data_IF_236059162022
#
_entry.id   IF_236059162022
#
_cell.length_a   1.000
_cell.length_b   1.000
_cell.length_c   1.000
_cell.angle_alpha   90.00
_cell.angle_beta   90.00
_cell.angle_gamma   90.00
#
_symmetry.space_group_name_H-M   'P 1'
#
loop_
_entity.id
_entity.type
_entity.pdbx_description
1 polymer ?
#
# COMPACT_ATOMS: atom_id res chain seq x y z
N UNK A 1 -32.44 11.48 -6.36
CA UNK A 1 -32.09 11.34 -7.78
C UNK A 1 -31.98 10.16 -7.79
N UNK A 2 -33.08 9.59 -8.64
CA UNK A 2 -31.97 8.11 -9.21
C UNK A 2 -30.16 7.82 -9.77
N UNK A 3 -30.11 7.77 -9.39
CA UNK A 3 -27.99 7.17 -9.66
C UNK A 3 -28.69 6.50 -10.89
N UNK A 4 -28.25 6.71 -11.96
CA UNK A 4 -28.43 6.45 -13.16
C UNK A 4 -27.53 5.04 -13.04
N UNK A 5 -28.15 3.38 -13.01
CA UNK A 5 -27.62 3.00 -13.35
C UNK A 5 -26.67 2.60 -14.86
N UNK A 6 -25.71 1.99 -15.13
CA UNK A 6 -25.09 1.79 -16.54
C UNK A 6 -24.91 0.04 -16.41
N UNK A 7 -24.79 -0.20 -17.73
CA UNK A 7 -24.48 -1.68 -17.57
C UNK A 7 -22.83 -2.17 -17.67
N UNK A 8 -22.42 -2.70 -16.85
CA UNK A 8 -21.22 -2.95 -17.50
C UNK A 8 -20.92 -4.32 -17.98
N UNK A 9 -20.43 -4.48 -19.14
CA UNK A 9 -20.41 -6.07 -19.95
C UNK A 9 -19.06 -6.35 -19.03
N UNK A 10 -19.07 -7.42 -18.58
CA UNK A 10 -17.67 -8.71 -17.93
C UNK A 10 -18.07 -9.94 -18.53
N UNK A 11 -16.84 -10.49 -18.47
CA UNK A 11 -17.28 -12.41 -18.88
C UNK A 11 -17.78 -12.85 -17.77
N UNK A 12 -18.58 -14.22 -18.27
CA UNK A 12 -19.21 -14.64 -17.74
C UNK A 12 -18.37 -15.54 -16.07
N UNK A 13 -17.38 -15.78 -16.75
CA UNK A 13 -15.84 -16.22 -15.92
C UNK A 13 -15.71 -15.67 -14.77
N UNK A 14 -15.34 -13.76 -14.71
CA UNK A 14 -14.74 -12.86 -14.08
C UNK A 14 -15.98 -12.63 -13.19
N UNK A 15 -17.64 -12.84 -13.80
CA UNK A 15 -18.55 -12.11 -12.89
C UNK A 15 -19.23 -13.47 -12.00
N UNK A 16 -18.91 -14.70 -12.40
CA UNK A 16 -19.27 -16.00 -11.44
C UNK A 16 -17.64 -15.94 -9.96
N UNK A 17 -16.65 -15.77 -10.43
CA UNK A 17 -15.63 -15.40 -9.46
C UNK A 17 -16.25 -13.99 -8.54
N UNK A 18 -16.58 -13.00 -9.05
CA UNK A 18 -17.05 -11.81 -8.50
C UNK A 18 -18.14 -12.22 -7.28
N UNK A 19 -19.00 -13.40 -8.06
CA UNK A 19 -20.13 -13.40 -6.77
C UNK A 19 -19.96 -14.77 -5.42
N UNK A 20 -19.07 -15.41 -6.20
CA UNK A 20 -18.38 -16.06 -5.13
C UNK A 20 -17.80 -15.46 -4.34
N UNK A 21 -16.59 -15.12 -4.42
CA UNK A 21 -16.38 -13.36 -2.99
C UNK A 21 -17.37 -12.82 -2.41
N UNK A 22 -17.92 -12.48 -3.47
CA UNK A 22 -19.13 -11.30 -2.38
C UNK A 22 -20.09 -12.42 -1.90
N UNK A 23 -20.47 -13.69 -2.02
CA UNK A 23 -21.12 -14.41 -1.39
C UNK A 23 -20.30 -15.05 0.17
N UNK A 24 -18.74 -15.19 -0.39
CA UNK A 24 -18.09 -15.56 0.81
C UNK A 24 -17.71 -14.75 2.20
N UNK A 25 -17.99 -13.24 1.61
CA UNK A 25 -18.22 -12.39 2.71
C UNK A 25 -19.58 -11.88 3.16
N UNK A 26 -20.51 -12.84 2.67
CA UNK A 26 -22.11 -12.67 3.26
C UNK A 26 -22.33 -11.06 2.72
N UNK A 27 -21.72 -10.40 1.30
CA UNK A 27 -22.24 -8.51 0.75
C UNK A 27 -23.00 -9.01 -0.38
N UNK A 28 -23.87 -8.01 -0.78
CA UNK A 28 -23.93 -7.55 -2.00
C UNK A 28 -22.87 -7.50 -2.91
N UNK A 29 -22.93 -8.13 -4.53
CA UNK A 29 -22.02 -7.83 -5.48
C UNK A 29 -21.64 -6.38 -5.70
N UNK A 30 -22.53 -4.96 -5.95
CA UNK A 30 -22.55 -3.91 -5.85
C UNK A 30 -20.86 -3.68 -4.76
N UNK A 31 -21.29 -4.44 -3.44
CA UNK A 31 -20.37 -3.81 -2.42
C UNK A 31 -19.15 -3.88 -2.21
N UNK A 32 -19.19 -5.71 -2.73
CA UNK A 32 -17.37 -6.36 -3.22
C UNK A 32 -16.91 -5.09 -4.24
N UNK A 33 -17.68 -4.51 -5.11
CA UNK A 33 -17.02 -4.12 -6.33
C UNK A 33 -16.73 -2.66 -5.78
N UNK A 34 -17.62 -2.08 -4.80
CA UNK A 34 -16.95 -0.73 -4.18
C UNK A 34 -15.97 -1.09 -3.43
N UNK A 35 -15.55 -1.94 -2.77
CA UNK A 35 -14.42 -2.30 -2.10
C UNK A 35 -13.18 -2.33 -2.57
N UNK A 36 -13.40 -3.14 -3.93
CA UNK A 36 -12.40 -3.57 -4.82
C UNK A 36 -12.31 -1.95 -5.31
N UNK A 37 -12.98 -0.50 -5.68
CA UNK A 37 -12.45 0.41 -5.92
C UNK A 37 -11.83 1.12 -4.68
N UNK A 38 -12.35 1.11 -3.22
CA UNK A 38 -11.41 1.72 -2.11
C UNK A 38 -10.04 1.39 -1.99
N UNK A 39 -9.64 -0.27 -2.24
CA UNK A 39 -8.33 -0.94 -2.39
C UNK A 39 -7.73 -0.34 -3.88
N UNK A 40 -8.42 0.39 -4.70
CA UNK A 40 -7.61 0.35 -6.04
C UNK A 40 -7.19 1.84 -5.87
N UNK A 41 -7.74 2.69 -5.45
CA UNK A 41 -7.69 3.95 -4.89
C UNK A 41 -6.48 4.14 -4.07
N UNK A 42 -6.57 3.50 -2.84
CA UNK A 42 -5.55 3.34 -2.10
C UNK A 42 -4.01 3.03 -2.61
N UNK A 43 -4.25 1.75 -3.10
CA UNK A 43 -3.02 1.18 -3.96
C UNK A 43 -2.15 2.19 -5.36
N UNK A 44 -2.73 2.74 -5.92
CA UNK A 44 -2.71 3.66 -6.92
C UNK A 44 -3.09 5.44 -6.65
N UNK A 45 -2.60 6.12 -5.99
CA UNK A 45 -2.88 7.72 -5.45
C UNK A 45 -3.24 8.68 -7.17
N UNK A 46 -2.22 8.27 -8.33
CA UNK A 46 -2.50 8.51 -9.17
C UNK A 46 -3.98 8.43 -9.84
N UNK A 47 -4.34 9.81 -10.73
CA UNK A 47 -5.68 9.57 -11.28
C UNK A 47 -5.08 9.24 -12.64
N UNK A 48 -4.17 9.54 -13.21
CA UNK A 48 -3.88 9.41 -14.35
C UNK A 48 -2.13 8.98 -14.59
N UNK A 49 -1.48 8.75 -15.74
CA UNK A 49 -0.36 8.47 -16.23
C UNK A 49 0.51 9.48 -15.92
N UNK A 50 -0.19 10.71 -16.28
CA UNK A 50 0.56 12.10 -16.44
C UNK A 50 0.89 12.52 -14.94
N UNK A 51 -0.18 12.58 -14.07
CA UNK A 51 0.72 12.48 -12.36
C UNK A 51 1.34 11.56 -11.60
N UNK A 52 1.26 10.29 -12.39
CA UNK A 52 2.35 9.15 -12.36
C UNK A 52 3.52 10.01 -12.43
N UNK A 53 3.75 10.13 -13.90
CA UNK A 53 4.99 10.67 -14.69
C UNK A 53 5.69 12.22 -13.98
N UNK A 54 4.78 12.91 -13.70
CA UNK A 54 5.41 13.62 -12.42
C UNK A 54 6.30 13.22 -11.07
N UNK A 55 5.03 12.47 -10.52
CA UNK A 55 6.05 11.95 -9.42
C UNK A 55 6.82 10.95 -9.46
N UNK A 56 7.69 10.37 -10.55
CA UNK A 56 8.25 9.56 -11.08
C UNK A 56 9.84 10.51 -11.53
N UNK A 57 9.09 11.69 -12.47
CA UNK A 57 10.64 12.75 -12.53
C UNK A 57 10.93 13.17 -11.14
N UNK A 58 10.42 13.47 -10.43
CA UNK A 58 11.05 13.87 -9.04
C UNK A 58 11.57 12.71 -7.86
N UNK A 59 11.40 11.14 -8.42
CA UNK A 59 11.65 10.42 -7.34
C UNK A 59 12.11 9.17 -7.84
N UNK A 60 13.20 9.40 -9.11
CA UNK A 60 13.95 8.35 -9.57
C UNK A 60 14.61 7.27 -9.02
N UNK A 61 15.07 8.05 -7.79
CA UNK A 61 15.85 7.76 -7.08
C UNK A 61 15.13 6.01 -6.16
N UNK A 62 13.73 6.65 -6.04
CA UNK A 62 12.93 5.08 -5.37
C UNK A 62 12.65 4.05 -6.48
N UNK A 63 12.94 4.52 -7.40
CA UNK A 63 13.23 3.32 -8.74
C UNK A 63 14.65 2.62 -9.01
N UNK A 64 15.55 2.89 -8.08
CA UNK A 64 17.07 2.58 -8.25
C UNK A 64 17.58 3.38 -9.91
N UNK A 65 17.01 4.69 -10.11
CA UNK A 65 17.68 5.05 -10.88
C UNK A 65 18.58 6.51 -10.81
N UNK A 66 18.80 6.52 -11.57
CA UNK A 66 20.14 7.98 -10.50
C UNK A 66 19.40 9.08 -11.74
N UNK A 67 19.76 9.29 -12.54
CA UNK A 67 18.83 10.45 -13.90
C UNK A 67 18.43 10.33 -14.61
N UNK A 68 17.40 10.93 -15.30
CA UNK A 68 17.05 11.41 -16.68
C UNK A 68 17.90 11.71 -17.52
N UNK A 69 17.58 10.83 -18.39
CA UNK A 69 18.60 11.37 -19.73
C UNK A 69 17.92 11.75 -21.20
N UNK A 70 16.43 11.81 -21.29
CA UNK A 70 15.70 11.70 -21.97
C UNK A 70 14.03 11.42 -21.98
N UNK A 71 13.73 11.86 -22.37
CA UNK A 71 12.09 12.50 -22.54
C UNK A 71 11.54 12.20 -23.85
N UNK A 72 10.46 10.71 -23.57
CA UNK A 72 9.82 10.21 -25.04
C UNK A 72 8.55 10.29 -25.18
N UNK A 73 7.74 11.02 -24.40
CA UNK A 73 6.44 11.09 -23.72
C UNK A 73 5.82 11.30 -22.53
N UNK A 74 4.69 10.95 -21.90
CA UNK A 74 4.22 11.40 -21.11
C UNK A 74 4.84 9.99 -20.55
N UNK A 75 5.07 8.72 -20.65
CA UNK A 75 5.07 7.37 -20.09
C UNK A 75 6.70 6.59 -20.51
N UNK A 76 6.86 7.55 -21.48
CA UNK A 76 8.76 6.74 -21.89
C UNK A 76 9.71 8.02 -22.06
N UNK A 77 10.70 7.43 -21.20
CA UNK A 77 11.69 7.54 -20.49
C UNK A 77 13.65 6.93 -21.39
N UNK A 78 14.45 7.45 -21.44
CA UNK A 78 15.51 6.67 -21.38
C UNK A 78 16.41 7.56 -20.22
N UNK A 79 16.86 6.22 -19.06
CA UNK A 79 17.30 6.60 -17.98
C UNK A 79 18.47 6.38 -18.22
N UNK A 80 19.75 6.94 -16.65
CA UNK A 80 20.79 6.30 -16.12
C UNK A 80 20.40 5.32 -14.52
N UNK A 81 21.13 4.20 -14.94
CA UNK A 81 20.61 3.24 -13.70
C UNK A 81 21.56 4.00 -12.68
N UNK A 82 22.01 2.83 -11.72
CA UNK A 82 23.25 2.81 -10.40
C UNK A 82 24.55 2.24 -11.24
N UNK A 83 24.25 1.81 -12.11
CA UNK A 83 25.99 1.07 -12.91
C UNK A 83 26.72 1.78 -14.07
N UNK A 84 25.42 2.96 -14.53
CA UNK A 84 25.91 4.01 -15.44
C UNK A 84 25.34 3.43 -16.91
N UNK A 85 24.40 2.90 -16.49
CA UNK A 85 24.24 2.25 -18.01
C UNK A 85 22.33 2.51 -18.49
N UNK A 86 22.73 3.32 -19.70
CA UNK A 86 21.39 3.42 -20.13
C UNK A 86 19.96 2.51 -20.67
N UNK A 87 19.11 2.49 -20.02
CA UNK A 87 17.85 1.86 -20.34
C UNK A 87 16.74 2.60 -20.20
N UNK A 88 15.75 2.13 -21.30
CA UNK A 88 14.02 2.51 -21.85
C UNK A 88 13.43 1.96 -20.85
N UNK A 89 12.69 3.01 -20.19
CA UNK A 89 11.68 3.00 -19.74
C UNK A 89 10.43 3.00 -19.74
N UNK A 90 9.64 2.25 -19.48
CA UNK A 90 7.83 2.99 -19.94
C UNK A 90 7.32 2.60 -18.27
N UNK A 91 6.57 3.79 -18.06
CA UNK A 91 5.93 4.25 -17.15
C UNK A 91 4.33 3.54 -17.16
N UNK A 92 3.43 2.33 -16.29
CA UNK A 92 2.61 2.72 -16.19
C UNK A 92 1.83 2.40 -14.33
N UNK A 93 0.34 2.71 -14.46
CA UNK A 93 -0.21 3.05 -13.35
C UNK A 93 -0.77 1.18 -13.21
N UNK A 94 -0.71 0.17 -13.84
CA UNK A 94 -0.50 -1.38 -14.00
C UNK A 94 0.64 -1.52 -14.60
N UNK A 95 1.09 -2.64 -14.25
CA UNK A 95 2.19 -3.32 -15.03
C UNK A 95 1.44 -4.11 -16.13
N UNK A 96 0.37 -4.42 -15.73
CA UNK A 96 -0.47 -5.55 -16.37
C UNK A 96 -1.33 -5.12 -17.84
N UNK A 97 -0.85 -3.70 -18.10
CA UNK A 97 -1.46 -3.03 -18.82
C UNK A 97 -0.38 -2.35 -19.81
N UNK A 98 0.53 -2.82 -20.03
CA UNK A 98 2.19 -2.67 -20.84
C UNK A 98 1.83 -3.96 -21.73
N UNK A 99 1.07 -5.49 -21.09
CA UNK A 99 0.90 -6.58 -22.36
C UNK A 99 -0.41 -5.80 -22.82
N UNK A 100 -1.28 -5.31 -22.75
CA UNK A 100 -2.70 -4.92 -23.74
C UNK A 100 -2.00 -4.22 -24.37
N UNK A 101 -1.31 -3.46 -24.77
CA UNK A 101 -0.49 -2.05 -25.18
C UNK A 101 0.50 -2.73 -26.52
N UNK A 102 0.84 -3.76 -25.88
CA UNK A 102 2.20 -3.60 -26.89
C UNK A 102 1.79 -3.27 -28.00
N UNK A 103 2.73 -2.39 -28.39
CA UNK A 103 2.87 -1.89 -30.02
C UNK A 103 4.54 -1.39 -29.87
N UNK A 104 4.94 -2.32 -30.13
CA UNK A 104 6.31 -2.32 -30.94
C UNK A 104 7.73 -1.34 -30.10
N UNK A 105 7.89 -1.90 -29.37
CA UNK A 105 9.61 -0.91 -28.53
C UNK A 105 10.85 -1.79 -28.00
N UNK A 106 11.81 -1.25 -27.64
CA UNK A 106 12.66 -2.19 -26.38
C UNK A 106 12.24 -1.50 -25.99
N UNK A 107 11.76 -2.11 -24.77
CA UNK A 107 11.28 -1.57 -23.44
C UNK A 107 12.81 -2.69 -22.34
N UNK A 108 13.37 -1.78 -21.89
CA UNK A 108 14.45 -2.40 -20.70
C UNK A 108 13.85 -2.63 -19.30
N UNK A 109 12.75 -1.67 -18.83
CA UNK A 109 12.39 -1.83 -17.58
C UNK A 109 10.99 -1.20 -17.66
N UNK A 110 9.91 -1.83 -16.89
CA UNK A 110 8.77 -0.97 -17.17
C UNK A 110 8.50 -0.34 -15.52
N UNK A 111 8.29 0.50 -15.15
CA UNK A 111 8.39 1.44 -13.78
C UNK A 111 6.18 1.63 -13.64
N UNK A 112 5.62 0.71 -12.78
CA UNK A 112 4.32 0.64 -12.36
C UNK A 112 4.39 1.42 -11.08
N UNK A 113 2.68 1.70 -11.03
CA UNK A 113 2.33 1.98 -10.02
C UNK A 113 1.99 0.91 -8.97
N UNK A 114 1.23 0.24 -9.46
CA UNK A 114 0.75 -1.43 -9.12
C UNK A 114 1.59 -2.57 -9.67
N UNK A 115 1.87 -3.23 -9.09
CA UNK A 115 1.99 -4.97 -9.87
C UNK A 115 2.01 -6.16 -9.35
N UNK A 116 1.38 -7.15 -9.87
CA UNK A 116 1.23 -8.82 -9.33
C UNK A 116 2.16 -9.29 -10.09
N UNK A 117 3.62 -8.60 -10.45
CA UNK A 117 4.88 -9.53 -10.73
C UNK A 117 6.18 -8.67 -10.82
N UNK A 118 6.90 -9.66 -10.89
CA UNK A 118 8.53 -9.09 -10.74
C UNK A 118 9.15 -8.84 -12.46
N UNK A 119 8.14 -9.24 -13.16
CA UNK A 119 8.16 -9.09 -14.66
C UNK A 119 6.99 -9.31 -15.35
N UNK A 120 6.85 -9.21 -16.86
CA UNK A 120 5.70 -9.11 -17.69
C UNK A 120 6.47 -8.77 -18.85
N UNK A 121 6.18 -10.22 -20.04
CA UNK A 121 6.18 -10.67 -21.20
C UNK A 121 8.08 -10.51 -21.30
N UNK A 122 8.59 -10.84 -20.36
CA UNK A 122 10.48 -10.81 -20.45
C UNK A 122 10.72 -9.37 -19.96
N UNK A 123 10.31 -8.48 -19.25
CA UNK A 123 10.65 -6.95 -19.38
C UNK A 123 10.40 -6.80 -17.36
N UNK A 124 11.46 -6.69 -17.24
CA UNK A 124 11.55 -6.38 -15.60
C UNK A 124 10.72 -5.68 -15.20
N UNK A 125 9.71 -5.85 -13.97
CA UNK A 125 8.68 -4.50 -13.49
C UNK A 125 9.36 -4.37 -12.32
N UNK A 126 9.79 -2.67 -11.76
CA UNK A 126 9.83 -1.97 -10.49
C UNK A 126 8.57 -1.12 -10.17
N UNK A 127 7.78 -1.43 -9.28
CA UNK A 127 6.62 -0.95 -9.05
C UNK A 127 6.66 -0.46 -7.65
N UNK A 128 5.82 0.69 -7.20
CA UNK A 128 5.43 1.42 -5.64
C UNK A 128 5.17 -0.14 -4.98
N UNK A 129 4.30 -0.50 -5.70
CA UNK A 129 3.26 -1.51 -4.86
C UNK A 129 3.63 -2.46 -5.43
N UNK A 130 4.27 -3.65 -5.45
CA UNK A 130 4.26 -4.75 -5.73
C UNK A 130 3.41 -5.99 -4.86
N UNK A 131 2.17 -6.52 -5.12
CA UNK A 131 1.55 -7.58 -4.57
C UNK A 131 2.03 -8.70 -4.98
N UNK A 132 2.70 -9.67 -5.60
CA UNK A 132 3.50 -10.68 -5.56
C UNK A 132 4.58 -10.55 -4.11
N UNK A 133 5.04 -9.83 -3.59
CA UNK A 133 5.43 -9.80 -2.89
C UNK A 133 4.99 -9.00 -1.27
N UNK A 134 3.86 -8.63 -1.33
CA UNK A 134 3.09 -8.88 -0.09
C UNK A 134 2.45 -10.31 0.59
N UNK A 135 2.33 -11.32 -0.81
CA UNK A 135 2.19 -12.87 -0.02
C UNK A 135 3.61 -12.91 0.31
N UNK A 136 4.78 -12.80 -0.08
CA UNK A 136 5.91 -13.11 0.72
C UNK A 136 6.39 -12.30 1.55
N UNK A 137 5.60 -10.94 2.06
CA UNK A 137 5.64 -10.30 3.31
C UNK A 137 5.07 -10.61 4.22
N UNK A 138 3.78 -11.22 3.61
CA UNK A 138 2.57 -12.27 4.93
C UNK A 138 3.36 -13.35 4.99
N UNK A 139 3.85 -14.10 4.19
CA UNK A 139 4.30 -15.20 4.52
C UNK A 139 5.28 -15.00 5.44
N UNK A 140 6.28 -14.29 5.31
CA UNK A 140 7.97 -13.98 6.41
C UNK A 140 7.17 -13.50 7.78
N UNK A 141 6.24 -12.79 7.30
CA UNK A 141 5.60 -12.06 8.93
C UNK A 141 4.39 -13.17 9.73
N UNK A 142 4.73 -14.21 9.26
CA UNK A 142 3.81 -15.34 9.45
C UNK A 142 4.80 -16.49 10.14
N UNK A 143 5.82 -16.41 9.62
CA UNK A 143 7.07 -16.57 10.35
C UNK A 143 7.01 -16.21 11.61
N UNK A 144 7.72 -16.83 12.31
CA UNK A 144 7.09 -15.99 13.92
C UNK A 144 8.13 -15.03 14.10
N UNK A 145 7.47 -14.14 14.47
CA UNK A 145 5.94 -13.92 15.00
C UNK A 145 5.73 -12.45 15.05
N UNK A 146 5.65 -11.41 13.92
CA UNK A 146 5.50 -10.02 14.35
C UNK A 146 4.15 -9.93 12.84
N UNK A 147 2.98 -9.25 13.22
CA UNK A 147 1.84 -8.38 12.18
C UNK A 147 2.41 -7.34 11.79
N UNK A 148 1.87 -7.07 10.43
CA UNK A 148 1.82 -5.69 9.94
C UNK A 148 0.84 -4.81 10.57
N UNK A 149 0.95 -3.88 10.95
CA UNK A 149 -0.70 -3.37 10.83
C UNK A 149 -0.22 -1.91 10.42
N UNK A 150 -1.09 -1.22 9.21
CA UNK A 150 -1.32 -0.66 8.22
C UNK A 150 -2.01 0.88 9.20
N UNK A 151 -1.00 1.86 9.01
CA UNK A 151 -1.94 3.06 9.41
C UNK A 151 -1.75 4.57 8.92
N UNK A 152 -2.60 5.54 9.19
CA UNK A 152 -2.20 6.73 8.24
C UNK A 152 -1.47 7.41 8.54
N UNK A 153 -0.68 7.96 7.59
CA UNK A 153 0.55 8.30 7.65
C UNK A 153 0.49 9.51 8.45
N UNK A 154 -0.99 10.41 8.51
CA UNK A 154 -1.48 11.57 9.59
C UNK A 154 -1.14 11.02 11.19
N UNK A 155 -1.30 9.75 11.44
CA UNK A 155 -1.35 9.20 12.84
C UNK A 155 -0.24 8.57 12.72
N UNK A 156 0.66 8.16 12.26
CA UNK A 156 2.18 7.99 12.07
C UNK A 156 3.07 9.45 12.52
N UNK A 157 2.98 10.09 11.79
CA UNK A 157 3.57 11.43 12.44
C UNK A 157 2.92 12.05 13.56
N UNK A 158 2.19 11.75 14.16
CA UNK A 158 1.61 12.05 14.97
C UNK A 158 1.72 11.30 16.21
N UNK A 159 2.28 9.73 16.05
CA UNK A 159 3.04 9.41 17.36
C UNK A 159 4.16 9.53 16.99
N UNK A 160 4.88 9.73 15.91
CA UNK A 160 6.17 9.93 15.91
C UNK A 160 6.52 11.19 16.77
N UNK A 161 5.87 12.25 16.71
CA UNK A 161 6.30 13.87 17.55
C UNK A 161 5.58 13.37 18.78
N UNK A 162 4.84 12.44 18.96
CA UNK A 162 4.35 12.09 20.67
C UNK A 162 5.81 11.68 21.21
N UNK A 163 6.28 10.40 20.81
CA UNK A 163 7.53 10.30 21.02
C UNK A 163 8.88 10.83 21.17
N UNK A 164 9.15 11.89 20.27
CA UNK A 164 10.25 12.91 20.47
C UNK A 164 11.07 13.02 22.11
N UNK A 165 10.11 13.52 22.84
CA UNK A 165 10.70 13.47 24.24
C UNK A 165 10.57 12.88 24.98
N UNK A 166 10.59 11.48 24.51
CA UNK A 166 10.15 10.33 25.39
C UNK A 166 11.79 9.33 25.15
N UNK A 167 11.53 8.15 26.11
CA UNK A 167 12.55 7.60 25.83
C UNK A 167 12.32 6.12 24.44
N UNK A 168 11.16 6.23 24.29
CA UNK A 168 10.89 5.19 22.64
C UNK A 168 11.76 5.79 21.81
N UNK A 169 12.24 4.93 20.96
CA UNK A 169 13.56 5.06 19.96
C UNK A 169 12.70 5.01 18.20
N UNK A 170 11.35 4.20 18.38
CA UNK A 170 10.38 3.76 17.22
C UNK A 170 9.22 3.95 17.51
N UNK A 171 8.17 4.68 16.60
CA UNK A 171 6.95 4.29 16.69
C UNK A 171 5.94 2.92 16.90
N UNK A 172 6.93 1.55 16.31
CA UNK A 172 6.12 0.68 16.52
C UNK A 172 6.75 -0.21 17.83
N UNK A 173 7.75 0.19 18.62
CA UNK A 173 7.65 -0.22 20.30
C UNK A 173 6.72 0.59 20.98
N UNK A 174 6.21 1.82 20.32
CA UNK A 174 5.64 2.51 21.27
C UNK A 174 3.63 1.75 21.10
N UNK A 175 3.62 2.28 19.90
CA UNK A 175 2.47 1.11 19.64
C UNK A 175 2.12 -0.52 20.04
N UNK A 176 3.46 -0.85 19.72
CA UNK A 176 3.31 -2.65 20.86
C UNK A 176 2.77 -2.39 21.80
N UNK A 177 4.14 -1.19 22.90
CA UNK A 177 3.39 -1.24 24.38
C UNK A 177 2.14 -0.98 24.43
N UNK A 178 1.43 -0.11 24.10
CA UNK A 178 0.24 0.53 24.06
C UNK A 178 -0.98 -0.48 23.82
N UNK A 179 -0.43 -1.12 22.82
CA UNK A 179 -1.61 -2.02 22.53
C UNK A 179 -1.34 -3.36 23.68
N UNK A 180 -0.53 -3.41 24.13
CA UNK A 180 -0.10 -4.49 25.05
C UNK A 180 -0.50 -4.14 26.58
N UNK A 181 -0.54 -2.95 27.20
CA UNK A 181 -1.24 -2.56 28.03
C UNK A 181 -2.64 -2.51 28.07
N UNK A 182 -3.21 -2.20 27.00
CA UNK A 182 -4.95 -1.77 26.31
C UNK A 182 -5.18 -3.12 26.45
N UNK A 183 -4.82 -4.27 25.87
CA UNK A 183 -5.18 -5.56 25.86
C UNK A 183 -5.00 -6.14 27.21
N UNK A 184 -4.10 -6.23 27.93
CA UNK A 184 -4.01 -6.77 29.36
C UNK A 184 -5.09 -6.25 30.30
N UNK A 185 -5.42 -5.18 30.27
CA UNK A 185 -6.26 -4.15 30.72
C UNK A 185 -7.88 -5.00 30.64
N UNK A 186 -7.80 -4.77 28.97
CA UNK A 186 -9.52 -5.58 28.42
C UNK A 186 -9.34 -6.94 29.07
N UNK A 187 -8.53 -8.18 29.02
CA UNK A 187 -8.04 -9.51 29.62
C UNK A 187 -8.33 -9.39 31.21
N UNK A 188 -7.77 -8.88 32.03
CA UNK A 188 -8.54 -8.63 33.22
C UNK A 188 -9.56 -8.18 33.73
N UNK A 189 -10.13 -7.15 32.80
CA UNK A 189 -11.93 -6.96 33.37
C UNK A 189 -12.82 -7.81 32.03
N UNK A 190 -13.40 -8.76 32.31
CA UNK A 190 -13.55 -9.59 31.30
C UNK A 190 -15.52 -9.00 31.89
N UNK A 191 -15.91 -7.46 31.54
CA UNK A 191 -16.74 -6.70 30.78
C UNK A 191 -17.23 -6.04 30.00
N UNK A 192 -17.95 -6.51 28.98
CA UNK A 192 -18.23 -5.61 27.67
C UNK A 192 -18.06 -3.93 27.10
N UNK A 193 -17.33 -3.03 28.58
CA UNK A 193 -17.37 -1.60 28.15
C UNK A 193 -16.10 -0.65 28.13
N UNK A 194 -16.40 0.18 26.88
CA UNK A 194 -15.67 0.89 26.20
C UNK A 194 -14.80 1.72 27.55
N UNK A 195 -13.27 2.02 26.92
CA UNK A 195 -12.53 2.54 27.53
C UNK A 195 -13.30 3.41 28.47
N UNK A 196 -12.53 3.50 29.87
CA UNK A 196 -13.27 4.90 30.96
C UNK A 196 -12.58 5.86 30.68
N UNK A 197 -12.56 7.27 31.20
CA UNK A 197 -11.49 8.36 31.58
C UNK A 197 -10.62 7.89 32.69
N UNK A 198 -11.18 6.82 33.55
CA UNK A 198 -9.91 6.58 34.46
C UNK A 198 -8.78 5.41 33.77
N UNK A 199 -9.36 4.65 33.09
CA UNK A 199 -8.53 3.37 32.05
C UNK A 199 -7.74 4.48 31.80
N UNK A 200 -8.05 5.24 30.82
CA UNK A 200 -6.79 6.19 29.94
C UNK A 200 -5.87 6.97 30.90
N UNK A 201 -6.62 7.25 32.39
CA UNK A 201 -5.40 8.07 33.27
C UNK A 201 -4.75 7.08 33.82
N UNK A 202 -4.91 5.69 33.98
CA UNK A 202 -4.12 4.74 34.54
C UNK A 202 -2.70 4.57 33.46
N UNK A 203 -3.21 4.82 32.17
CA UNK A 203 -1.99 4.33 31.46
C UNK A 203 -1.39 5.43 31.66
N UNK A 204 -1.95 6.36 31.74
CA UNK A 204 -0.80 7.90 31.51
C UNK A 204 -0.42 7.32 33.00
N UNK A 205 -0.70 7.45 34.16
CA UNK A 205 0.25 7.54 35.35
C UNK A 205 1.58 6.50 35.27
N UNK A 206 1.03 4.83 34.70
CA UNK A 206 1.88 3.94 34.79
C UNK A 206 3.66 4.49 33.32
N UNK A 207 3.18 5.26 32.65
CA UNK A 207 3.59 5.74 31.66
C UNK A 207 4.80 6.78 32.34
N UNK A 208 4.14 7.58 33.19
CA UNK A 208 4.68 8.60 34.39
C UNK A 208 5.61 8.07 34.73
N UNK A 209 5.24 7.00 35.82
CA UNK A 209 5.87 5.92 36.69
C UNK A 209 7.01 5.64 35.74
N UNK A 210 6.93 5.16 34.90
CA UNK A 210 8.18 4.54 34.12
C UNK A 210 9.42 5.35 33.22
N UNK A 211 8.81 6.41 33.41
CA UNK A 211 9.52 8.16 33.04
C UNK A 211 9.13 7.72 31.34
N UNK A 212 8.13 7.74 30.82
CA UNK A 212 7.67 7.73 29.70
C UNK A 212 6.79 9.02 29.40
N UNK A 213 6.33 9.77 30.61
CA UNK A 213 5.72 11.36 30.64
C UNK A 213 6.22 12.19 31.19
#
# INVERSE_FOLDING_TARGET
MSEAKTTLQISEDLRRKLKIYASMRDIPYEDLLTDLLYIIEALAPFKDIGQFAQFFEKNTEKFGLNKIIEKLGTSRYIVEDSEGKSLQIQLELFSSDYSRRVKKGHVDMIVAVVSTANEVEGVPVKALVNLSELGKLILEKTSPGGRLILIPTSLYNRIERLIKDTSFKDPQDYVTFVLRDVVAMHEQGKSDEPFTKEDVERVKERLRALGYL
#
